data_IF_429662225059
#
_entry.id   IF_429662225059
#
_cell.length_a   1.000
_cell.length_b   1.000
_cell.length_c   1.000
_cell.angle_alpha   90.00
_cell.angle_beta   90.00
_cell.angle_gamma   90.00
#
_symmetry.space_group_name_H-M   'P 1'
#
loop_
_entity.id
_entity.type
_entity.pdbx_description
1 polymer ?
#
# COMPACT_ATOMS: atom_id res chain seq x y z
N UNK A 1 -5.10 21.56 5.04
CA UNK A 1 -6.34 21.90 4.90
C UNK A 1 -6.73 20.79 5.69
N UNK A 2 -8.14 21.09 5.95
CA UNK A 2 -8.91 19.98 6.79
C UNK A 2 -10.10 19.54 5.88
N UNK A 3 -10.06 17.94 5.61
CA UNK A 3 -11.21 17.28 5.11
C UNK A 3 -12.33 17.17 5.42
N UNK A 4 -12.94 17.53 4.72
CA UNK A 4 -15.12 17.52 5.00
C UNK A 4 -15.38 16.57 4.36
N UNK A 5 -15.80 14.89 4.87
CA UNK A 5 -16.28 13.95 4.62
C UNK A 5 -18.06 14.59 3.63
N UNK A 6 -18.04 13.57 3.03
CA UNK A 6 -19.26 13.86 1.83
C UNK A 6 -19.57 12.58 1.45
N UNK A 7 -20.82 11.89 2.20
CA UNK A 7 -20.84 10.61 1.78
C UNK A 7 -21.46 10.32 0.24
N UNK A 8 -21.82 11.54 -0.20
CA UNK A 8 -22.98 11.61 -1.57
C UNK A 8 -21.72 11.60 -2.46
N UNK A 9 -20.22 11.95 -2.03
CA UNK A 9 -19.79 12.48 -3.28
C UNK A 9 -18.95 11.53 -3.62
N UNK A 10 -18.39 10.95 -4.65
CA UNK A 10 -17.64 10.02 -5.21
C UNK A 10 -16.22 10.05 -4.79
N UNK A 11 -15.44 10.60 -4.57
CA UNK A 11 -14.22 11.00 -4.33
C UNK A 11 -14.26 11.13 -2.35
N UNK A 12 -15.17 12.28 -2.38
CA UNK A 12 -15.10 12.43 -0.38
C UNK A 12 -15.75 11.74 0.90
N UNK A 13 -16.53 10.18 0.09
CA UNK A 13 -16.82 9.54 0.70
C UNK A 13 -16.03 8.67 1.70
N UNK A 14 -14.79 8.77 1.71
CA UNK A 14 -13.62 8.28 2.36
C UNK A 14 -12.32 9.60 2.51
N UNK A 15 -11.74 9.77 3.94
CA UNK A 15 -10.44 10.69 4.22
C UNK A 15 -9.36 9.67 3.01
N UNK A 16 -8.37 10.82 2.25
CA UNK A 16 -7.23 9.97 2.15
C UNK A 16 -6.66 8.81 2.75
N UNK A 17 -6.11 8.85 3.81
CA UNK A 17 -5.88 8.12 4.62
C UNK A 17 -6.78 6.65 4.20
N UNK A 18 -7.99 6.97 5.02
CA UNK A 18 -8.81 5.40 4.65
C UNK A 18 -8.96 5.14 2.74
N UNK A 19 -8.75 5.25 1.83
CA UNK A 19 -8.40 5.29 0.26
C UNK A 19 -6.91 4.58 0.33
N UNK A 20 -5.81 5.10 1.19
CA UNK A 20 -4.87 4.34 1.22
C UNK A 20 -5.11 3.13 1.72
N UNK A 21 -5.71 3.33 3.02
CA UNK A 21 -6.07 1.84 3.81
C UNK A 21 -7.10 0.58 2.72
N UNK A 22 -7.45 1.06 2.05
CA UNK A 22 -8.64 0.73 1.34
C UNK A 22 -7.72 0.10 0.19
N UNK A 23 -6.93 0.63 -0.41
CA UNK A 23 -5.93 0.58 -1.31
C UNK A 23 -5.29 -1.03 -1.48
N UNK A 24 -4.57 -0.95 -0.28
CA UNK A 24 -3.84 -2.02 0.64
C UNK A 24 -4.46 -2.80 1.17
N UNK A 25 -5.85 -3.07 1.41
CA UNK A 25 -6.66 -4.14 1.37
C UNK A 25 -6.58 -5.18 0.10
N UNK A 26 -6.92 -4.43 -0.98
CA UNK A 26 -6.98 -4.46 -2.34
C UNK A 26 -5.90 -5.31 -3.25
N UNK A 27 -5.01 -4.44 -2.20
CA UNK A 27 -3.55 -5.13 -3.37
C UNK A 27 -3.50 -6.83 -2.12
N UNK A 28 -3.35 -6.58 -1.31
CA UNK A 28 -3.71 -8.14 -0.23
C UNK A 28 -4.38 -9.03 -0.96
N UNK A 29 -6.26 -8.38 -1.30
CA UNK A 29 -6.90 -9.32 -2.06
C UNK A 29 -6.14 -10.24 -3.13
N UNK A 30 -6.01 -9.06 -4.31
CA UNK A 30 -5.51 -9.47 -5.58
C UNK A 30 -4.15 -10.45 -5.28
N UNK A 31 -3.33 -10.06 -4.55
CA UNK A 31 -1.60 -10.72 -4.32
C UNK A 31 -2.67 -12.27 -3.80
N UNK A 32 -3.64 -12.51 -3.30
CA UNK A 32 -4.40 -14.08 -2.53
C UNK A 32 -4.73 -14.68 -3.83
N UNK A 33 -5.63 -14.06 -5.05
CA UNK A 33 -6.04 -14.51 -5.72
C UNK A 33 -5.30 -14.58 -6.73
N UNK A 34 -4.00 -13.78 -7.59
CA UNK A 34 -3.21 -14.09 -8.06
C UNK A 34 -2.60 -15.56 -7.68
N UNK A 35 -2.00 -15.25 -6.42
CA UNK A 35 -1.27 -17.08 -5.93
C UNK A 35 -2.37 -18.14 -5.96
N UNK A 36 -3.58 -18.34 -6.11
CA UNK A 36 -4.98 -18.66 -6.71
C UNK A 36 -4.96 -19.23 -7.49
N UNK A 37 -4.05 -18.53 -8.56
CA UNK A 37 -4.73 -19.40 -10.07
C UNK A 37 -5.45 -18.04 -10.61
N UNK A 38 -6.30 -17.15 -9.92
CA UNK A 38 -7.52 -16.23 -10.34
C UNK A 38 -6.93 -14.86 -11.12
N UNK A 39 -6.15 -15.22 -12.16
CA UNK A 39 -5.90 -13.93 -13.17
C UNK A 39 -6.95 -12.56 -13.26
N UNK A 40 -7.96 -13.14 -13.26
CA UNK A 40 -8.93 -12.04 -13.54
C UNK A 40 -9.37 -11.23 -12.49
N UNK A 41 -9.82 -11.62 -11.30
CA UNK A 41 -9.77 -11.08 -9.83
C UNK A 41 -8.23 -10.62 -9.77
N UNK A 42 -7.25 -11.03 -9.80
CA UNK A 42 -5.82 -10.87 -8.96
C UNK A 42 -5.91 -9.29 -9.98
N UNK A 43 -5.62 -9.21 -11.54
CA UNK A 43 -5.26 -8.47 -12.27
C UNK A 43 -6.82 -7.07 -11.93
N UNK A 44 -8.09 -7.04 -12.11
CA UNK A 44 -9.02 -6.39 -11.61
C UNK A 44 -8.41 -5.42 -9.77
N UNK A 45 -7.98 -6.61 -8.76
CA UNK A 45 -7.76 -5.98 -7.77
C UNK A 45 -6.33 -5.40 -7.85
N UNK A 46 -5.65 -5.67 -7.87
CA UNK A 46 -4.11 -4.73 -8.46
C UNK A 46 -4.56 -2.79 -9.46
N UNK A 47 -5.21 -3.34 -10.33
CA UNK A 47 -5.41 -1.68 -10.81
C UNK A 47 -6.44 -1.11 -9.91
N UNK A 48 -7.30 -1.98 -9.28
CA UNK A 48 -8.33 -0.68 -7.91
C UNK A 48 -7.37 -0.28 -7.11
N UNK A 49 -6.47 -1.01 -6.31
CA UNK A 49 -5.62 -1.19 -5.23
C UNK A 49 -4.85 0.40 -5.59
N UNK A 50 -3.83 0.35 -6.96
CA UNK A 50 -3.99 1.44 -7.73
C UNK A 50 -4.26 2.95 -7.71
N UNK A 51 -5.69 2.83 -8.18
CA UNK A 51 -6.92 3.53 -8.39
C UNK A 51 -7.03 4.52 -6.94
N UNK A 52 -7.29 3.47 -5.39
CA UNK A 52 -7.90 3.77 -4.59
C UNK A 52 -6.21 4.85 -3.92
N UNK A 53 -5.11 4.74 -4.08
CA UNK A 53 -4.21 5.43 -3.94
C UNK A 53 -4.20 6.84 -4.62
N UNK A 54 -4.35 6.40 -5.56
CA UNK A 54 -4.59 7.83 -6.56
C UNK A 54 -5.92 8.44 -6.16
N UNK A 55 -6.64 7.95 -5.58
CA UNK A 55 -7.92 8.83 -5.42
C UNK A 55 -7.40 9.90 -3.80
N UNK A 56 -6.75 8.96 -3.50
CA UNK A 56 -6.38 9.83 -1.85
C UNK A 56 -5.03 10.96 -2.36
N UNK A 57 -4.32 10.93 -3.71
CA UNK A 57 -3.84 11.57 -3.93
C UNK A 57 -4.80 12.85 -4.90
N UNK A 58 -6.02 13.02 -5.45
CA UNK A 58 -6.82 13.38 -5.87
C UNK A 58 -7.21 14.51 -4.76
N UNK A 59 -7.54 13.89 -3.70
CA UNK A 59 -7.86 14.81 -2.69
C UNK A 59 -7.25 15.89 -2.12
N UNK A 60 -5.97 15.84 -1.50
CA UNK A 60 -4.88 16.45 -1.52
C UNK A 60 -4.42 17.59 -2.52
N UNK A 61 -4.05 16.47 -3.77
CA UNK A 61 -3.50 17.94 -5.33
C UNK A 61 -4.39 17.53 -5.94
N UNK A 62 -5.70 18.11 -6.67
CA UNK A 62 -6.64 17.71 -7.62
C UNK A 62 -6.19 18.39 -8.91
N UNK A 63 -6.53 17.08 -9.44
CA UNK A 63 -5.72 16.90 -11.02
C UNK A 63 -6.93 16.80 -11.99
N UNK A 64 -7.64 17.77 -12.53
CA UNK A 64 -8.89 17.32 -13.13
C UNK A 64 -8.33 16.09 -14.39
N UNK A 65 -7.32 15.71 -15.17
CA UNK A 65 -6.85 15.36 -16.08
C UNK A 65 -6.95 13.63 -16.06
N UNK A 66 -6.92 13.19 -14.56
CA UNK A 66 -7.50 12.46 -14.25
C UNK A 66 -8.53 11.01 -13.97
N UNK A 67 -9.36 12.39 -14.11
CA UNK A 67 -10.96 11.21 -14.24
C UNK A 67 -11.33 10.64 -12.87
N UNK A 68 -12.46 9.94 -12.90
CA UNK A 68 -12.79 9.55 -11.65
C UNK A 68 -12.98 7.71 -11.62
N UNK A 69 -12.46 6.94 -12.37
CA UNK A 69 -12.09 5.71 -12.74
C UNK A 69 -10.94 5.24 -12.61
N UNK A 70 -10.41 4.18 -12.18
CA UNK A 70 -8.94 3.83 -12.27
C UNK A 70 -8.56 3.67 -13.21
N UNK A 71 -9.30 2.95 -14.60
CA UNK A 71 -8.50 3.19 -15.92
C UNK A 71 -8.25 4.70 -16.12
N UNK A 72 -9.22 5.79 -15.44
CA UNK A 72 -8.69 6.74 -16.28
C UNK A 72 -7.88 7.75 -15.78
N UNK A 73 -7.34 7.41 -14.12
CA UNK A 73 -6.27 7.76 -13.45
C UNK A 73 -4.73 6.65 -14.43
N UNK A 74 -5.35 5.67 -14.36
CA UNK A 74 -3.52 4.70 -15.40
C UNK A 74 -3.42 5.66 -16.53
N UNK A 75 -4.30 6.09 -17.10
CA UNK A 75 -4.05 6.68 -18.62
C UNK A 75 -3.74 7.67 -18.32
N UNK A 76 -4.52 8.23 -17.63
CA UNK A 76 -3.86 10.09 -17.21
C UNK A 76 -1.97 9.84 -16.79
N UNK A 77 -2.19 8.70 -15.97
CA UNK A 77 -0.64 9.00 -15.10
C UNK A 77 -0.01 8.19 -16.29
N UNK A 78 -0.05 7.63 -17.40
CA UNK A 78 1.03 7.39 -17.80
C UNK A 78 1.22 8.27 -19.12
N UNK A 79 0.34 9.53 -19.28
CA UNK A 79 0.62 10.55 -20.06
C UNK A 79 1.24 11.35 -19.13
N UNK A 80 1.50 11.63 -17.75
CA UNK A 80 1.68 12.69 -17.35
C UNK A 80 3.20 12.84 -16.88
N UNK A 81 3.90 13.69 -17.55
CA UNK A 81 5.40 14.22 -17.72
C UNK A 81 5.97 14.29 -16.63
N UNK A 82 5.18 14.66 -15.36
CA UNK A 82 5.08 15.45 -14.24
C UNK A 82 5.92 14.02 -13.22
N UNK A 83 4.78 13.25 -13.28
CA UNK A 83 5.25 11.80 -13.06
C UNK A 83 6.76 11.11 -13.48
N UNK A 84 7.51 10.44 -12.37
CA UNK A 84 8.38 9.31 -12.31
C UNK A 84 8.35 8.98 -13.65
N UNK A 85 9.23 8.25 -14.59
CA UNK A 85 8.97 7.70 -16.03
C UNK A 85 8.62 6.00 -15.14
N UNK A 86 9.58 5.55 -14.46
CA UNK A 86 9.11 4.37 -13.77
C UNK A 86 7.39 4.21 -13.11
N UNK A 87 6.98 5.16 -12.91
CA UNK A 87 5.28 5.37 -12.37
C UNK A 87 4.69 5.12 -13.70
N UNK A 88 4.97 6.07 -14.55
CA UNK A 88 4.36 6.00 -15.92
C UNK A 88 4.48 4.48 -16.64
N UNK A 89 5.44 4.43 -16.92
CA UNK A 89 5.76 3.05 -17.21
C UNK A 89 4.78 2.09 -16.36
N UNK A 90 5.17 1.84 -14.96
CA UNK A 90 3.81 0.85 -13.91
C UNK A 90 2.40 1.22 -14.35
N UNK A 91 1.71 2.28 -14.64
CA UNK A 91 0.71 2.94 -15.14
C UNK A 91 0.40 2.29 -16.48
N UNK A 92 1.02 2.20 -17.12
CA UNK A 92 0.99 1.94 -18.71
C UNK A 92 1.05 0.76 -18.54
N UNK A 93 1.32 -0.31 -17.94
CA UNK A 93 1.57 -1.87 -17.55
C UNK A 93 0.49 -2.29 -16.92
N UNK A 94 -0.44 -1.87 -15.75
CA UNK A 94 -1.46 -1.97 -15.17
C UNK A 94 -2.37 -1.78 -16.38
N UNK A 95 -2.76 -0.78 -16.93
CA UNK A 95 -3.72 -0.24 -17.95
C UNK A 95 -3.87 -1.59 -18.85
N UNK A 96 -2.84 -2.02 -19.37
CA UNK A 96 -2.91 -2.98 -20.44
C UNK A 96 -3.09 -4.23 -20.03
N UNK A 97 -3.18 -4.60 -18.68
CA UNK A 97 -3.38 -6.22 -17.69
C UNK A 97 -4.79 -6.37 -18.28
N UNK A 98 -5.32 -7.57 -19.27
CA UNK A 98 -5.89 -8.21 -19.72
C UNK A 98 -5.89 -9.43 -18.97
N UNK A 99 -7.06 -10.53 -18.04
CA UNK A 99 -6.70 -11.64 -18.13
C UNK A 99 -7.15 -12.37 -19.59
N UNK A 100 -6.41 -13.48 -19.73
CA UNK A 100 -6.28 -13.99 -21.28
C UNK A 100 -7.60 -14.19 -21.00
N UNK A 101 -8.60 -14.25 -22.28
CA UNK A 101 -9.76 -14.82 -22.81
C UNK A 101 -9.71 -16.22 -23.72
N UNK A 102 -9.72 -17.13 -22.71
CA UNK A 102 -9.36 -18.94 -23.25
C UNK A 102 -8.67 -19.43 -23.73
N UNK A 103 -8.10 -20.84 -23.36
CA UNK A 103 -7.33 -21.38 -24.24
C UNK A 103 -5.52 -21.39 -25.02
N UNK A 104 -5.48 -20.27 -24.50
CA UNK A 104 -3.67 -20.00 -24.36
C UNK A 104 -3.21 -20.48 -23.13
N UNK A 105 -2.55 -21.25 -22.92
CA UNK A 105 -1.97 -21.48 -22.12
C UNK A 105 -0.97 -20.21 -21.67
N UNK A 106 -1.12 -19.84 -20.76
CA UNK A 106 -0.09 -18.42 -20.58
C UNK A 106 0.50 -18.80 -19.26
N UNK A 107 1.74 -19.51 -19.64
CA UNK A 107 3.18 -19.60 -19.26
C UNK A 107 3.07 -18.48 -17.63
N UNK A 108 2.82 -19.08 -16.73
CA UNK A 108 2.67 -18.16 -15.42
C UNK A 108 4.38 -18.56 -14.99
N UNK A 109 5.02 -17.50 -14.82
CA UNK A 109 5.93 -18.00 -13.85
C UNK A 109 5.64 -16.56 -12.85
N UNK A 110 6.08 -17.34 -11.17
CA UNK A 110 6.45 -16.28 -10.56
C UNK A 110 7.04 -15.04 -10.41
N UNK A 111 8.09 -15.12 -11.37
CA UNK A 111 8.19 -13.30 -11.62
C UNK A 111 7.79 -12.85 -12.50
N UNK A 112 6.50 -13.35 -13.52
CA UNK A 112 5.60 -12.49 -13.97
C UNK A 112 4.23 -12.25 -13.31
N UNK A 113 3.96 -12.30 -11.95
CA UNK A 113 3.19 -11.99 -11.51
C UNK A 113 3.81 -11.19 -9.71
N UNK A 114 4.77 -11.26 -9.88
CA UNK A 114 5.59 -10.11 -8.66
C UNK A 114 6.05 -9.04 -9.89
N UNK A 115 5.94 -9.08 -10.96
CA UNK A 115 6.15 -7.46 -11.77
C UNK A 115 4.86 -6.61 -11.52
N UNK A 116 3.89 -7.30 -11.90
CA UNK A 116 2.60 -6.64 -11.68
C UNK A 116 1.99 -6.52 -10.36
N UNK A 117 2.67 -7.30 -9.27
CA UNK A 117 2.37 -6.71 -7.94
C UNK A 117 3.49 -5.47 -7.63
N UNK A 118 4.45 -5.36 -8.11
CA UNK A 118 5.37 -4.36 -8.09
C UNK A 118 4.89 -3.16 -9.30
N UNK A 119 4.42 -3.00 -9.92
CA UNK A 119 3.59 -2.05 -10.76
C UNK A 119 3.02 -1.40 -10.02
N UNK A 120 1.68 -2.28 -9.46
CA UNK A 120 0.93 -1.60 -8.54
C UNK A 120 1.23 -1.03 -7.67
N UNK A 121 2.32 -1.38 -6.82
CA UNK A 121 2.81 -0.88 -5.53
C UNK A 121 3.82 0.75 -5.99
N UNK A 122 4.55 0.75 -7.00
CA UNK A 122 5.03 1.55 -7.62
C UNK A 122 3.91 2.59 -7.95
N UNK A 123 2.85 2.34 -8.51
CA UNK A 123 1.44 3.54 -8.79
C UNK A 123 0.99 4.09 -7.07
N UNK A 124 0.98 3.08 -6.49
CA UNK A 124 0.64 3.25 -4.92
C UNK A 124 1.41 3.91 -3.86
N UNK A 125 2.84 4.14 -3.97
CA UNK A 125 3.69 4.49 -3.61
C UNK A 125 3.65 5.92 -4.19
N UNK A 126 3.55 6.04 -5.34
CA UNK A 126 3.05 7.70 -6.02
C UNK A 126 2.25 7.95 -5.25
N UNK A 127 1.14 7.59 -5.40
CA UNK A 127 -0.56 8.03 -4.93
C UNK A 127 -0.04 8.77 -3.18
N UNK A 128 0.33 7.65 -2.51
CA UNK A 128 0.95 7.89 -1.42
C UNK A 128 1.42 9.08 -0.96
N UNK A 129 2.76 9.26 -2.26
CA UNK A 129 3.78 10.67 -2.11
C UNK A 129 3.12 11.75 -2.26
N UNK A 130 2.20 12.04 -3.70
CA UNK A 130 1.43 13.13 -3.91
C UNK A 130 0.76 13.75 -2.49
N UNK A 131 -0.08 12.30 -1.80
CA UNK A 131 -1.00 12.29 -0.66
C UNK A 131 -0.13 13.39 0.50
N UNK A 132 1.31 12.72 0.91
CA UNK A 132 2.06 13.28 2.28
C UNK A 132 3.25 13.78 2.22
N UNK A 133 3.95 13.47 0.43
CA UNK A 133 5.11 14.55 0.35
C UNK A 133 5.52 15.96 0.87
N UNK A 134 4.25 16.27 0.37
CA UNK A 134 4.47 17.92 0.38
C UNK A 134 4.23 18.39 2.31
N UNK A 135 3.65 17.59 3.14
CA UNK A 135 3.02 18.03 4.47
C UNK A 135 4.93 17.56 5.53
N UNK A 136 5.31 16.69 4.34
CA UNK A 136 6.77 16.56 5.05
C UNK A 136 7.75 17.49 4.55
N UNK A 137 7.60 18.12 3.40
CA UNK A 137 8.90 19.22 3.53
C UNK A 137 8.11 20.14 4.08
N UNK A 138 6.77 20.79 4.51
CA UNK A 138 6.75 21.79 5.43
C UNK A 138 6.89 21.50 7.21
N UNK A 139 6.89 20.21 7.25
CA UNK A 139 7.27 19.96 8.80
C UNK A 139 8.58 19.92 8.71
N UNK A 140 9.57 19.58 7.83
CA UNK A 140 11.42 19.63 7.67
C UNK A 140 11.74 20.99 7.91
N UNK A 141 10.77 21.52 7.24
CA UNK A 141 11.40 23.53 6.95
C UNK A 141 10.78 24.48 8.49
N UNK A 142 9.58 23.65 9.25
CA UNK A 142 9.38 23.93 10.51
C UNK A 142 10.72 23.94 11.23
N UNK A 143 11.76 25.10 11.19
CA UNK A 143 12.97 25.07 12.29
C UNK A 143 12.54 24.44 13.60
N UNK A 144 13.23 23.63 14.39
CA UNK A 144 12.71 23.67 15.84
C UNK A 144 12.93 24.74 16.58
N UNK A 145 12.18 25.72 16.77
CA UNK A 145 11.97 26.79 17.28
C UNK A 145 12.37 26.88 18.71
N UNK A 146 13.32 26.06 19.64
CA UNK A 146 13.23 26.02 20.71
C UNK A 146 14.43 24.62 20.93
N UNK A 147 15.56 24.87 20.71
CA UNK A 147 16.46 23.98 21.06
C UNK A 147 16.80 24.31 22.45
N UNK A 148 16.55 23.81 23.82
CA UNK A 148 16.99 24.71 25.01
C UNK A 148 18.44 24.24 25.00
N UNK A 149 18.27 25.86 25.76
CA UNK A 149 19.68 26.26 25.85
C UNK A 149 21.11 25.50 26.37
N UNK A 150 22.17 24.96 26.20
CA UNK A 150 22.92 24.14 26.92
C UNK A 150 22.70 24.46 28.23
N UNK A 151 22.47 23.45 29.01
CA UNK A 151 23.13 23.40 30.55
C UNK A 151 24.37 22.46 30.82
N UNK A 152 25.47 22.73 30.94
CA UNK A 152 26.74 22.33 31.33
C UNK A 152 26.51 20.90 31.41
N UNK A 153 28.15 19.75 31.20
CA UNK A 153 28.26 18.52 31.18
C UNK A 153 28.19 17.98 32.81
N UNK A 154 27.27 16.74 32.81
CA UNK A 154 27.10 16.47 33.74
C UNK A 154 27.67 15.20 33.89
N UNK A 155 28.81 14.88 34.99
CA UNK A 155 30.40 14.17 35.42
C UNK A 155 29.44 12.62 35.54
N UNK A 156 30.32 12.14 34.82
CA UNK A 156 30.08 10.49 35.09
C UNK A 156 30.62 10.43 36.36
N UNK A 157 30.01 9.27 36.87
CA UNK A 157 30.46 8.56 37.74
C UNK A 157 29.80 7.15 37.94
N UNK A 158 30.81 6.18 36.86
CA UNK A 158 30.59 4.86 37.39
C UNK A 158 30.85 4.68 39.12
N UNK A 159 29.80 3.39 39.18
CA UNK A 159 29.74 2.58 40.30
C UNK A 159 28.75 1.52 39.98
N UNK A 160 29.35 0.45 39.32
CA UNK A 160 29.19 -0.78 39.97
C UNK A 160 27.89 -1.92 40.55
N UNK A 161 27.93 -3.03 39.73
CA UNK A 161 27.58 -4.48 40.66
C UNK A 161 26.14 -4.64 39.95
N UNK A 162 26.17 -5.42 38.78
CA UNK A 162 25.45 -6.84 39.47
C UNK A 162 24.38 -7.49 40.47
N UNK A 163 23.54 -7.99 39.43
CA UNK A 163 22.96 -8.99 40.21
C UNK A 163 21.99 -10.00 38.99
N UNK A 164 22.23 -11.13 39.45
CA UNK A 164 21.55 -12.54 38.67
C UNK A 164 20.32 -13.05 38.69
N UNK A 165 19.53 -13.68 37.62
CA UNK A 165 18.58 -14.52 38.10
C UNK A 165 17.35 -14.46 36.96
N UNK A 166 17.45 -15.95 36.04
CA UNK A 166 17.45 -16.92 36.19
C UNK A 166 15.60 -17.10 36.38
N UNK A 167 15.32 -17.92 35.91
CA UNK A 167 13.74 -18.71 36.27
C UNK A 167 13.12 -18.40 34.74
N UNK A 168 12.24 -19.42 34.08
CA UNK A 168 12.25 -20.66 34.10
C UNK A 168 11.72 -21.42 32.53
N UNK A 169 11.46 -22.52 32.20
CA UNK A 169 10.46 -23.01 31.44
C UNK A 169 9.53 -23.63 32.43
N UNK A 170 8.70 -24.10 30.79
CA UNK A 170 7.82 -24.78 30.59
C UNK A 170 6.54 -24.40 29.74
N UNK A 171 5.46 -24.70 28.83
CA UNK A 171 5.77 -26.33 28.65
C UNK A 171 4.92 -26.61 27.60
N UNK A 172 5.02 -27.54 27.00
CA UNK A 172 4.16 -27.96 25.68
C UNK A 172 3.28 -28.79 25.97
N UNK A 173 2.20 -28.79 24.93
CA UNK A 173 1.45 -29.46 24.47
C UNK A 173 -0.38 -28.73 24.29
N UNK A 174 -1.24 -29.68 23.68
CA UNK A 174 -0.91 -30.82 22.54
C UNK A 174 -1.82 -30.03 21.27
N UNK A 175 -1.43 -30.72 20.07
CA UNK A 175 -2.08 -31.00 18.90
C UNK A 175 -3.16 -31.91 19.05
N UNK A 176 -4.33 -31.07 18.31
CA UNK A 176 -5.70 -32.15 18.36
C UNK A 176 -6.07 -31.74 16.77
N UNK A 177 -5.85 -33.19 16.33
CA UNK A 177 -6.13 -33.55 15.05
C UNK A 177 -7.29 -33.47 15.41
N UNK A 178 -8.71 -33.72 13.71
CA UNK A 178 -10.30 -33.26 13.87
C UNK A 178 -10.39 -34.11 12.76
N UNK A 179 -10.02 -34.67 11.96
CA UNK A 179 -10.52 -35.87 11.29
C UNK A 179 -11.87 -35.93 11.42
N UNK A 180 -12.63 -35.56 10.66
CA UNK A 180 -14.48 -36.24 11.06
C UNK A 180 -14.77 -36.59 9.45
N UNK A 181 -14.46 -37.45 9.05
CA UNK A 181 -15.68 -38.13 8.05
C UNK A 181 -17.23 -37.82 8.04
N UNK A 182 -17.80 -37.46 6.87
CA UNK A 182 -19.38 -38.32 7.15
C UNK A 182 -19.50 -38.18 5.76
N UNK A 183 -19.12 -39.32 5.04
CA UNK A 183 -20.11 -39.90 3.85
C UNK A 183 -21.88 -40.01 3.98
N UNK A 184 -22.37 -39.56 3.03
CA UNK A 184 -23.41 -40.16 2.67
C UNK A 184 -24.93 -40.08 3.65
N UNK A 185 -26.06 -40.19 2.59
CA UNK A 185 -26.06 -40.92 1.44
C UNK A 185 -26.76 -39.54 0.67
#
# INVERSE_FOLDING_TARGET
MGFTRDPSHWLLRLSPEEWIQAGLVELRRAEGALHRGQLAPGYAGLKRAAGMALNAALITQPRDAWGRTYVEHLTALEEDLEAPSAVREAAGALRRLKAGSGTLINLRTPSSEARWVEAAKTVMAHGYALTYGSSRADEVSREPDGAPSAKAPIEVSESDEASSGAWGAGGSGPLLDNTAEKESP
#
